data_IF_288062584462
#
_entry.id   IF_288062584462
#
_cell.length_a   1.000
_cell.length_b   1.000
_cell.length_c   1.000
_cell.angle_alpha   90.00
_cell.angle_beta   90.00
_cell.angle_gamma   90.00
#
_symmetry.space_group_name_H-M   'P 1'
#
loop_
_entity.id
_entity.type
_entity.pdbx_description
1 polymer ?
#
# COMPACT_ATOMS: atom_id res chain seq x y z
N UNK A 1 -32.13 10.97 -14.83
CA UNK A 1 -30.77 11.00 -13.76
C UNK A 1 -30.63 9.63 -13.30
N UNK A 2 -29.93 9.10 -13.56
CA UNK A 2 -29.06 7.51 -12.83
C UNK A 2 -29.05 7.33 -11.65
N UNK A 3 -29.05 6.38 -10.55
CA UNK A 3 -28.81 6.27 -9.40
C UNK A 3 -27.48 6.71 -8.94
N UNK A 4 -26.71 6.63 -10.00
CA UNK A 4 -25.03 6.44 -9.59
C UNK A 4 -24.58 7.96 -10.18
N UNK A 5 -25.06 8.49 -10.96
CA UNK A 5 -25.39 10.10 -11.36
C UNK A 5 -25.22 10.91 -10.41
N UNK A 6 -26.67 10.59 -9.72
CA UNK A 6 -27.00 11.60 -8.51
C UNK A 6 -26.05 11.47 -6.96
N UNK A 7 -25.52 10.19 -6.68
CA UNK A 7 -24.74 10.01 -5.69
C UNK A 7 -23.14 10.67 -5.99
N UNK A 8 -22.45 10.67 -7.26
CA UNK A 8 -21.46 11.59 -7.89
C UNK A 8 -21.58 12.81 -7.45
N UNK A 9 -23.12 13.43 -7.40
CA UNK A 9 -23.16 15.19 -7.68
C UNK A 9 -23.14 15.39 -6.25
N UNK A 10 -24.06 14.38 -5.35
CA UNK A 10 -24.22 14.74 -3.66
C UNK A 10 -22.63 14.50 -3.47
N UNK A 11 -21.44 13.57 -3.71
CA UNK A 11 -20.38 13.80 -3.34
C UNK A 11 -19.46 14.36 -3.54
N UNK A 12 -19.76 15.34 -4.90
CA UNK A 12 -19.15 16.44 -5.20
C UNK A 12 -19.44 17.58 -4.76
N UNK A 13 -20.80 17.69 -4.12
CA UNK A 13 -21.36 18.69 -3.49
C UNK A 13 -20.62 18.67 -2.14
N UNK A 14 -20.61 18.00 -1.48
CA UNK A 14 -20.11 17.68 0.16
C UNK A 14 -18.86 17.83 0.00
N UNK A 15 -17.85 17.39 -0.74
CA UNK A 15 -16.32 18.22 -1.13
C UNK A 15 -16.09 19.38 -1.51
N UNK A 16 -17.29 20.11 -2.10
CA UNK A 16 -16.59 21.43 -2.45
C UNK A 16 -17.13 22.50 -1.48
N UNK A 17 -18.08 22.17 -0.98
CA UNK A 17 -19.16 23.12 0.66
C UNK A 17 -18.24 23.08 2.00
N UNK A 18 -17.55 21.70 2.41
CA UNK A 18 -16.33 21.05 3.13
C UNK A 18 -15.28 22.66 3.40
N UNK A 19 -15.31 23.53 3.93
CA UNK A 19 -13.44 23.79 4.55
C UNK A 19 -12.41 23.04 4.63
N UNK A 20 -12.82 21.68 5.61
CA UNK A 20 -11.81 20.87 6.50
C UNK A 20 -12.02 19.38 5.93
N UNK A 21 -12.10 19.09 4.77
CA UNK A 21 -12.38 17.65 3.94
C UNK A 21 -11.21 16.76 4.54
N UNK A 22 -11.50 15.42 5.02
CA UNK A 22 -10.08 14.50 5.31
C UNK A 22 -10.19 13.92 4.44
N UNK A 23 -9.14 12.92 3.96
CA UNK A 23 -9.10 11.89 3.36
C UNK A 23 -8.24 10.87 4.37
N UNK A 24 -8.76 9.88 3.97
CA UNK A 24 -8.34 8.93 4.75
C UNK A 24 -7.51 7.62 3.31
N UNK A 25 -6.60 7.83 2.90
CA UNK A 25 -5.86 7.23 2.23
C UNK A 25 -5.33 5.50 2.72
N UNK A 26 -5.23 4.69 2.05
CA UNK A 26 -4.28 2.99 1.87
C UNK A 26 -3.69 3.26 1.00
N UNK A 27 -2.95 1.70 0.74
CA UNK A 27 -1.89 1.53 -0.20
C UNK A 27 -2.49 1.37 -1.38
N UNK A 28 -3.74 1.14 -1.54
CA UNK A 28 -4.54 0.84 -2.76
C UNK A 28 -4.47 1.70 -3.85
N UNK A 29 -4.15 3.12 -3.08
CA UNK A 29 -4.52 4.74 -4.00
C UNK A 29 -2.88 4.67 -4.85
N UNK A 30 -1.50 4.03 -4.50
CA UNK A 30 -0.87 3.87 -5.29
C UNK A 30 -0.94 2.93 -6.37
N UNK A 31 -1.50 1.95 -6.78
CA UNK A 31 -1.97 1.16 -7.37
C UNK A 31 -1.69 1.61 -8.68
N UNK A 32 -2.31 2.49 -9.03
CA UNK A 32 -2.36 3.49 -10.09
C UNK A 32 -1.16 4.06 -10.40
N UNK A 33 -0.64 4.25 -9.82
CA UNK A 33 1.06 4.88 -10.46
C UNK A 33 2.21 3.29 -10.17
N UNK A 34 1.34 2.23 -10.34
CA UNK A 34 1.98 0.69 -10.53
C UNK A 34 3.07 -0.03 -9.37
N UNK A 35 2.58 0.80 -8.29
CA UNK A 35 2.98 0.32 -6.99
C UNK A 35 2.32 -0.81 -6.49
N UNK A 36 3.35 -1.89 -6.32
CA UNK A 36 2.24 -3.35 -5.57
C UNK A 36 2.26 -3.08 -4.56
N UNK A 37 1.25 -3.10 -3.40
CA UNK A 37 1.24 -3.05 -2.13
C UNK A 37 1.94 -3.95 -1.59
N UNK A 38 2.68 -4.36 -0.80
CA UNK A 38 3.48 -5.27 0.12
C UNK A 38 2.26 -6.41 0.43
N UNK A 39 1.20 -6.64 0.61
CA UNK A 39 0.14 -6.87 1.41
C UNK A 39 -0.58 -7.56 0.04
N UNK A 40 -0.02 -7.47 -1.04
CA UNK A 40 -0.89 -7.99 -2.42
C UNK A 40 -0.76 -9.56 -2.34
N UNK A 41 -2.11 -10.00 -2.22
CA UNK A 41 -1.74 -11.99 -2.19
C UNK A 41 -0.35 -12.33 -3.42
N UNK A 42 -0.04 -11.84 -4.35
CA UNK A 42 0.86 -11.88 -5.43
C UNK A 42 1.70 -11.91 -4.32
N UNK A 43 2.64 -10.61 -3.92
CA UNK A 43 3.96 -10.16 -2.61
C UNK A 43 4.06 -10.51 -2.02
N UNK A 44 3.06 -10.75 -1.08
CA UNK A 44 2.80 -11.65 0.22
C UNK A 44 3.15 -13.07 0.10
N UNK A 45 2.61 -13.82 -1.06
CA UNK A 45 3.22 -15.49 -1.40
C UNK A 45 4.61 -15.49 -2.18
N UNK A 46 5.34 -14.36 -3.09
CA UNK A 46 6.32 -14.71 -3.47
C UNK A 46 7.36 -14.00 -2.32
N UNK A 47 7.07 -13.21 -1.45
CA UNK A 47 7.77 -12.69 0.07
C UNK A 47 7.97 -14.11 0.51
N UNK A 48 6.68 -14.72 1.28
CA UNK A 48 7.02 -16.11 2.13
C UNK A 48 7.87 -17.40 1.49
N UNK A 49 7.67 -17.11 0.19
CA UNK A 49 8.43 -18.49 -0.61
C UNK A 49 9.86 -17.99 -0.42
N UNK A 50 10.28 -16.49 -1.22
CA UNK A 50 11.69 -16.09 -1.03
C UNK A 50 12.73 -16.19 0.63
N UNK A 51 11.62 -15.78 1.25
CA UNK A 51 12.35 -15.51 3.02
C UNK A 51 11.95 -16.15 3.81
N UNK A 52 10.49 -17.38 3.94
CA UNK A 52 10.24 -17.80 4.54
C UNK A 52 8.78 -17.57 5.76
N UNK A 53 8.61 -15.93 5.39
CA UNK A 53 8.27 -15.18 6.33
C UNK A 53 7.36 -14.46 5.63
N UNK A 54 6.55 -13.96 6.19
CA UNK A 54 5.46 -12.52 5.78
C UNK A 54 5.80 -11.36 5.77
N UNK A 55 5.90 -11.05 4.83
CA UNK A 55 5.66 -9.53 4.63
C UNK A 55 5.56 -8.42 6.11
N UNK A 56 4.31 -9.25 6.58
CA UNK A 56 4.08 -8.31 8.27
C UNK A 56 4.73 -8.82 9.25
N UNK A 57 5.37 -9.75 9.19
CA UNK A 57 6.87 -10.53 10.15
C UNK A 57 8.05 -9.35 10.34
N UNK A 58 8.16 -9.72 8.94
CA UNK A 58 9.48 -8.48 8.29
C UNK A 58 9.17 -7.47 8.51
N UNK A 59 8.37 -6.82 8.17
CA UNK A 59 8.21 -5.02 8.53
C UNK A 59 7.40 -4.83 10.09
N UNK A 60 8.33 -5.70 11.43
CA UNK A 60 7.64 -5.16 12.52
C UNK A 60 9.23 -4.65 13.02
N UNK A 61 9.03 -4.10 14.25
CA UNK A 61 9.79 -3.30 15.25
C UNK A 61 11.31 -4.56 16.00
N UNK A 62 10.58 -5.59 16.21
CA UNK A 62 10.82 -7.27 16.64
C UNK A 62 11.92 -7.70 15.69
N UNK A 63 11.41 -7.89 14.83
CA UNK A 63 12.00 -8.41 13.53
C UNK A 63 13.35 -7.49 13.33
N UNK A 64 13.35 -6.52 13.03
CA UNK A 64 14.06 -5.01 12.55
C UNK A 64 14.97 -5.11 13.24
N UNK A 65 14.75 -5.02 15.07
CA UNK A 65 15.94 -5.50 15.93
C UNK A 65 16.63 -6.44 15.94
N UNK A 66 15.84 -7.71 15.74
CA UNK A 66 16.44 -8.83 16.49
C UNK A 66 17.53 -9.54 14.99
N UNK A 67 16.93 -9.08 13.50
CA UNK A 67 16.92 -9.68 12.49
C UNK A 67 17.82 -8.71 11.76
N UNK A 68 18.38 -7.12 11.85
CA UNK A 68 18.53 -6.44 11.22
C UNK A 68 18.88 -6.47 9.39
N UNK A 69 19.92 -7.40 9.19
CA UNK A 69 20.51 -7.42 8.32
C UNK A 69 19.49 -7.99 7.33
N UNK A 70 18.27 -8.93 7.37
CA UNK A 70 17.98 -9.93 6.73
C UNK A 70 16.50 -8.52 6.78
N UNK A 71 16.29 -7.98 7.43
CA UNK A 71 15.62 -6.60 7.46
C UNK A 71 15.79 -5.98 6.71
N UNK A 72 17.12 -5.28 6.37
CA UNK A 72 17.53 -4.25 5.13
C UNK A 72 18.22 -5.02 3.83
N UNK A 73 17.88 -6.56 3.80
CA UNK A 73 18.19 -7.13 2.56
C UNK A 73 16.88 -6.86 1.88
N UNK A 74 15.68 -7.54 2.87
CA UNK A 74 14.19 -7.69 2.46
C UNK A 74 14.07 -5.74 2.13
N UNK A 75 14.45 -4.99 2.61
CA UNK A 75 13.78 -3.57 2.07
C UNK A 75 14.30 -3.20 0.59
N UNK A 76 15.92 -3.59 0.67
CA UNK A 76 16.93 -3.21 -0.35
C UNK A 76 16.20 -3.57 -1.28
N UNK A 77 15.92 -4.80 -1.56
CA UNK A 77 15.53 -5.59 -2.71
C UNK A 77 14.01 -5.56 -2.92
N UNK A 78 13.26 -5.54 -2.22
CA UNK A 78 11.43 -5.88 -2.28
C UNK A 78 11.38 -4.10 -2.48
N UNK A 79 11.32 -3.65 -1.41
CA UNK A 79 10.90 -1.92 -1.57
C UNK A 79 11.84 -1.08 -2.44
N UNK A 80 13.08 -1.37 -2.60
CA UNK A 80 13.79 0.27 -3.34
C UNK A 80 14.21 -0.58 -4.70
N UNK A 81 14.58 -1.53 -5.02
CA UNK A 81 14.48 -2.56 -6.11
C UNK A 81 13.01 -2.67 -7.13
N UNK A 82 11.76 -2.53 -6.35
CA UNK A 82 10.50 -2.48 -7.38
C UNK A 82 10.03 -1.28 -7.19
N UNK A 83 10.50 0.31 -7.33
CA UNK A 83 10.22 1.59 -7.29
C UNK A 83 9.56 1.19 -8.79
N UNK A 84 7.67 1.80 -8.85
CA UNK A 84 7.44 2.03 -10.11
C UNK A 84 8.07 2.96 -10.92
N UNK A 85 8.33 2.73 -12.20
CA UNK A 85 9.28 3.70 -13.52
C UNK A 85 7.55 4.59 -13.63
N UNK A 86 7.32 5.42 -13.37
CA UNK A 86 6.19 5.83 -13.90
C UNK A 86 6.66 7.12 -14.75
#
# INVERSE_FOLDING_TARGET
MDILEKKIELLKKIINDSSYTVMLGGSGMMKEGGYQGLKSPEQAYETEKKYGLSPEDIFTTVFYNNRTEQFFEFYRTEILGNIPQI
#
